data_IF_347819351507
#
_entry.id   IF_347819351507
#
_cell.length_a   1.000
_cell.length_b   1.000
_cell.length_c   1.000
_cell.angle_alpha   90.00
_cell.angle_beta   90.00
_cell.angle_gamma   90.00
#
_symmetry.space_group_name_H-M   'P 1'
#
loop_
_entity.id
_entity.type
_entity.pdbx_description
1 polymer ?
#
# COMPACT_ATOMS: atom_id res chain seq x y z
N UNK A 1 35.09 36.14 48.25
CA UNK A 1 34.27 34.92 49.22
C UNK A 1 32.44 35.88 49.10
N UNK A 2 31.72 34.91 49.51
CA UNK A 2 30.64 34.95 50.13
C UNK A 2 28.99 34.31 49.19
N UNK A 3 28.22 34.08 49.94
CA UNK A 3 27.29 33.24 49.64
C UNK A 3 25.71 33.52 49.27
N UNK A 4 25.48 32.42 48.31
CA UNK A 4 24.01 32.75 48.27
C UNK A 4 22.55 33.68 48.16
N UNK A 5 21.85 33.50 47.20
CA UNK A 5 20.51 33.12 47.22
C UNK A 5 19.49 33.46 46.08
N UNK A 6 18.55 31.94 45.59
CA UNK A 6 17.75 32.32 44.79
C UNK A 6 17.29 32.23 43.46
N UNK A 7 17.07 30.81 42.80
CA UNK A 7 16.00 31.00 41.64
C UNK A 7 15.83 29.38 41.47
N UNK A 8 14.61 28.87 41.76
CA UNK A 8 14.16 27.38 41.54
C UNK A 8 13.69 27.49 40.29
N UNK A 9 13.69 26.55 39.02
CA UNK A 9 12.63 25.98 38.81
C UNK A 9 11.68 24.69 38.91
N UNK A 10 10.20 24.27 39.46
CA UNK A 10 10.07 22.92 39.71
C UNK A 10 10.09 22.04 38.08
N UNK A 11 10.47 20.86 38.80
CA UNK A 11 10.88 19.58 37.82
C UNK A 11 9.40 19.10 37.81
N UNK A 12 8.47 19.00 36.98
CA UNK A 12 7.03 18.27 37.17
C UNK A 12 7.51 17.04 36.62
N UNK A 13 7.03 15.95 37.03
CA UNK A 13 6.66 14.60 36.20
C UNK A 13 5.81 13.92 35.13
N UNK A 14 6.64 13.35 34.68
CA UNK A 14 5.35 12.42 33.63
C UNK A 14 6.97 11.48 32.80
N UNK A 15 7.34 9.96 33.41
CA UNK A 15 5.72 8.88 33.16
C UNK A 15 5.65 9.03 31.69
N UNK A 16 6.31 7.73 30.69
CA UNK A 16 6.44 6.78 30.83
C UNK A 16 7.91 6.07 29.46
N UNK A 17 8.87 5.71 29.71
CA UNK A 17 9.53 4.98 29.04
C UNK A 17 9.76 3.21 29.70
N UNK A 18 9.38 2.64 28.63
CA UNK A 18 9.92 1.37 28.02
C UNK A 18 8.61 0.31 27.86
N UNK A 19 8.67 -0.76 26.76
CA UNK A 19 9.65 -1.32 26.62
C UNK A 19 10.46 -1.45 25.35
N UNK A 20 11.77 -1.75 24.71
CA UNK A 20 12.78 -2.61 24.44
C UNK A 20 11.68 -3.22 23.01
N UNK A 21 11.72 -2.68 21.97
CA UNK A 21 11.16 -3.37 20.55
C UNK A 21 12.56 -4.60 20.63
N UNK A 22 12.03 -5.71 20.70
CA UNK A 22 12.72 -7.14 20.54
C UNK A 22 13.16 -7.04 18.78
N UNK A 23 14.48 -7.33 18.59
CA UNK A 23 15.16 -7.58 17.46
C UNK A 23 14.41 -8.79 17.28
N UNK A 24 13.20 -9.87 16.64
CA UNK A 24 13.19 -10.39 15.99
C UNK A 24 12.21 -10.54 15.10
N UNK A 25 13.26 -10.73 13.72
CA UNK A 25 12.24 -11.46 12.27
C UNK A 25 12.50 -10.81 11.24
N UNK A 26 13.68 -11.26 10.63
CA UNK A 26 14.05 -11.57 9.35
C UNK A 26 13.10 -12.26 8.80
N UNK A 27 11.75 -11.76 8.41
CA UNK A 27 11.05 -12.79 7.68
C UNK A 27 9.93 -11.97 6.33
N UNK A 28 10.96 -12.32 5.14
CA UNK A 28 10.42 -11.95 4.00
C UNK A 28 11.30 -10.72 3.09
N UNK A 29 11.52 -10.73 2.03
CA UNK A 29 12.04 -9.38 1.37
C UNK A 29 10.34 -9.37 0.97
N UNK A 30 9.87 -7.93 1.81
CA UNK A 30 9.34 -7.47 1.54
C UNK A 30 9.53 -6.38 -0.07
N UNK A 31 9.41 -7.53 -1.08
CA UNK A 31 9.51 -6.80 -2.66
C UNK A 31 8.26 -5.59 -2.16
N UNK A 32 8.87 -4.64 -2.12
CA UNK A 32 7.93 -2.90 -2.16
C UNK A 32 7.00 -3.59 -3.88
N UNK A 33 6.03 -3.89 -3.54
CA UNK A 33 5.25 -3.70 -5.17
C UNK A 33 4.95 -2.71 -5.73
N UNK A 34 6.00 -1.48 -6.56
CA UNK A 34 5.99 -0.52 -7.29
C UNK A 34 4.34 -0.62 -7.90
N UNK A 35 3.69 0.06 -7.09
CA UNK A 35 2.54 0.44 -7.87
C UNK A 35 2.77 0.87 -8.77
N UNK A 36 1.86 0.34 -10.31
CA UNK A 36 1.75 1.16 -11.91
C UNK A 36 1.41 2.71 -11.24
N UNK A 37 2.31 3.54 -12.19
CA UNK A 37 2.06 5.03 -11.88
C UNK A 37 0.77 5.88 -12.97
N UNK A 38 0.74 4.85 -13.92
CA UNK A 38 -0.49 4.79 -14.77
C UNK A 38 -1.21 3.38 -15.18
N UNK A 39 -2.43 3.66 -15.49
CA UNK A 39 -3.65 2.64 -15.55
C UNK A 39 -4.41 3.21 -16.71
N UNK A 40 -4.41 1.83 -17.49
CA UNK A 40 -5.34 1.61 -18.50
C UNK A 40 -6.80 1.21 -18.65
N UNK A 41 -7.61 1.69 -18.45
CA UNK A 41 -9.17 0.54 -18.49
C UNK A 41 -8.94 -0.17 -19.88
N UNK A 42 -9.61 -1.64 -19.13
CA UNK A 42 -9.69 -2.58 -19.99
C UNK A 42 -11.84 -2.83 -20.48
N UNK A 43 -11.96 -3.28 -21.24
CA UNK A 43 -13.66 -3.75 -21.36
C UNK A 43 -13.41 -5.87 -20.87
N UNK A 44 -13.84 -5.92 -20.02
CA UNK A 44 -13.18 -7.46 -19.44
C UNK A 44 -14.69 -8.31 -20.29
N UNK A 45 -15.91 -7.61 -20.71
CA UNK A 45 -17.09 -8.23 -21.31
C UNK A 45 -17.04 -6.94 -22.58
N UNK A 46 -16.91 -8.07 -23.91
CA UNK A 46 -16.99 -6.93 -25.17
C UNK A 46 -18.49 -6.68 -25.14
N UNK A 47 -18.63 -5.41 -25.09
CA UNK A 47 -20.10 -4.56 -25.74
C UNK A 47 -20.20 -3.99 -24.50
N UNK A 48 -20.15 -4.71 -23.28
CA UNK A 48 -20.52 -3.72 -21.59
C UNK A 48 -19.47 -3.10 -21.09
N UNK A 49 -19.85 -1.66 -21.29
CA UNK A 49 -19.06 -0.89 -21.18
C UNK A 49 -18.49 -0.57 -19.37
N UNK A 50 -19.89 -1.30 -19.03
CA UNK A 50 -19.91 -1.36 -17.60
C UNK A 50 -18.77 -2.06 -16.71
N UNK A 51 -18.83 -3.30 -17.24
CA UNK A 51 -17.44 -4.47 -17.10
C UNK A 51 -16.33 -4.26 -17.41
N UNK A 52 -15.89 -3.02 -16.64
CA UNK A 52 -14.42 -2.54 -17.24
C UNK A 52 -13.18 -3.09 -15.94
N UNK A 53 -12.12 -2.67 -16.37
CA UNK A 53 -11.13 -2.71 -15.55
C UNK A 53 -9.95 -2.05 -15.39
N UNK A 54 -8.77 -2.48 -14.65
CA UNK A 54 -7.58 -1.66 -14.94
C UNK A 54 -6.75 -1.87 -14.60
N UNK A 55 -5.89 -1.87 -15.76
CA UNK A 55 -4.09 -2.65 -16.01
C UNK A 55 -2.99 -1.48 -15.81
N UNK A 56 -2.18 -1.80 -15.30
CA UNK A 56 -0.32 -0.90 -15.53
C UNK A 56 -0.25 -1.26 -17.14
N UNK A 57 -0.10 0.24 -17.30
CA UNK A 57 0.26 1.05 -19.01
C UNK A 57 1.48 0.59 -19.14
N UNK A 58 2.77 0.10 -18.18
CA UNK A 58 3.96 0.08 -18.21
C UNK A 58 4.24 -1.21 -18.61
N UNK A 59 3.99 -2.08 -19.63
CA UNK A 59 4.00 -3.35 -20.07
C UNK A 59 3.72 -3.20 -21.48
N UNK A 60 4.75 -4.37 -22.32
CA UNK A 60 4.91 -4.30 -23.37
C UNK A 60 3.68 -4.66 -23.83
N UNK A 61 3.23 -4.85 -25.26
CA UNK A 61 1.91 -5.22 -26.07
C UNK A 61 1.89 -6.92 -25.75
N UNK A 62 2.61 -7.82 -25.99
CA UNK A 62 2.29 -9.12 -25.63
C UNK A 62 2.45 -9.44 -24.09
N UNK A 63 2.68 -8.93 -23.51
CA UNK A 63 2.16 -9.28 -21.82
C UNK A 63 0.94 -8.82 -21.51
N UNK A 64 0.66 -7.71 -22.25
CA UNK A 64 -0.54 -6.57 -21.83
C UNK A 64 -1.65 -7.65 -22.62
N UNK A 65 -1.36 -8.06 -23.39
CA UNK A 65 -2.47 -9.30 -24.53
C UNK A 65 -2.86 -10.47 -23.67
N UNK A 66 -1.96 -10.69 -23.51
CA UNK A 66 -1.94 -11.83 -22.41
C UNK A 66 -2.79 -11.72 -20.97
N UNK A 67 -2.24 -11.13 -20.16
CA UNK A 67 -3.13 -10.42 -19.54
C UNK A 67 -4.33 -9.80 -19.04
N UNK A 68 -4.94 -9.20 -20.87
CA UNK A 68 -6.06 -9.04 -21.23
C UNK A 68 -6.97 -10.00 -21.26
N UNK A 69 -6.56 -10.95 -22.15
CA UNK A 69 -7.01 -12.33 -22.61
C UNK A 69 -7.67 -13.15 -21.03
N UNK A 70 -6.61 -12.95 -19.89
CA UNK A 70 -6.80 -13.89 -18.89
C UNK A 70 -8.09 -13.36 -17.69
N UNK A 71 -7.96 -11.90 -18.02
CA UNK A 71 -8.80 -11.29 -17.17
C UNK A 71 -10.24 -11.53 -17.82
N UNK A 72 -10.15 -11.66 -19.49
CA UNK A 72 -11.64 -11.34 -19.65
C UNK A 72 -12.22 -13.30 -20.21
N UNK A 73 -11.42 -13.88 -20.16
CA UNK A 73 -11.69 -15.63 -19.81
C UNK A 73 -12.10 -15.88 -18.51
N UNK A 74 -11.98 -14.97 -17.72
CA UNK A 74 -12.49 -14.86 -16.13
C UNK A 74 -12.92 -13.88 -15.71
N UNK A 75 -14.20 -13.26 -16.61
CA UNK A 75 -15.11 -11.73 -16.39
C UNK A 75 -15.77 -12.66 -15.02
N UNK A 76 -16.45 -13.43 -15.39
CA UNK A 76 -16.98 -13.93 -14.18
C UNK A 76 -16.54 -13.83 -12.79
N UNK A 77 -15.41 -14.05 -12.59
CA UNK A 77 -14.82 -13.78 -11.12
C UNK A 77 -14.62 -12.19 -10.92
N UNK A 78 -14.06 -11.61 -11.95
CA UNK A 78 -14.07 -10.07 -12.19
C UNK A 78 -15.14 -9.12 -11.86
N UNK A 79 -16.18 -9.32 -12.90
CA UNK A 79 -17.32 -8.98 -12.81
C UNK A 79 -18.42 -8.81 -11.96
N UNK A 80 -18.20 -9.35 -10.64
CA UNK A 80 -19.12 -9.90 -9.94
C UNK A 80 -20.26 -8.46 -9.36
N UNK A 81 -21.62 -8.72 -9.63
CA UNK A 81 -22.11 -7.70 -9.13
C UNK A 81 -22.50 -7.41 -8.02
N UNK A 82 -22.70 -5.93 -7.62
CA UNK A 82 -22.66 -6.09 -6.17
C UNK A 82 -24.13 -6.18 -6.05
N UNK A 83 -24.63 -7.42 -5.50
CA UNK A 83 -26.12 -7.11 -4.63
C UNK A 83 -26.75 -6.55 -4.10
#
# INVERSE_FOLDING_TARGET
MDEASKGAPPNKRGKDVKPEEEPEGERGTSSKVQLAKELLNIELVSGDPEKTTRIGSQMDDATRKEVVQCLQRNADIFCMDPS
#
